data_IF_379283706563
#
_entry.id   IF_379283706563
#
_cell.length_a   1.000
_cell.length_b   1.000
_cell.length_c   1.000
_cell.angle_alpha   90.00
_cell.angle_beta   90.00
_cell.angle_gamma   90.00
#
_symmetry.space_group_name_H-M   'P 1'
#
loop_
_entity.id
_entity.type
_entity.pdbx_description
1 polymer ?
#
# COMPACT_ATOMS: atom_id res chain seq x y z
N UNK A 1 18.59 -10.43 -16.49
CA UNK A 1 17.56 -10.46 -15.81
C UNK A 1 16.82 -9.04 -15.17
N UNK A 2 16.01 -8.87 -14.96
CA UNK A 2 15.11 -7.49 -14.61
C UNK A 2 15.57 -7.02 -13.02
N UNK A 3 16.11 -5.74 -13.39
CA UNK A 3 16.61 -5.47 -11.44
C UNK A 3 16.10 -4.22 -11.38
N UNK A 4 15.52 -4.27 -9.78
CA UNK A 4 15.21 -2.67 -9.29
C UNK A 4 15.56 -2.38 -8.32
N UNK A 5 17.26 -2.53 -7.97
CA UNK A 5 17.59 -1.94 -6.75
C UNK A 5 17.72 -0.33 -6.45
N UNK A 6 18.00 0.16 -7.78
CA UNK A 6 17.67 2.12 -7.74
C UNK A 6 16.31 2.18 -7.47
N UNK A 7 15.98 3.30 -6.80
CA UNK A 7 15.35 4.53 -6.56
C UNK A 7 14.41 4.75 -8.12
N UNK A 8 15.47 4.94 -9.03
CA UNK A 8 14.97 5.12 -10.56
C UNK A 8 14.38 4.06 -11.01
N UNK A 9 14.86 2.83 -11.21
CA UNK A 9 14.33 2.15 -11.99
C UNK A 9 13.00 1.30 -11.13
N UNK A 10 13.18 1.32 -9.68
CA UNK A 10 11.66 1.54 -9.27
C UNK A 10 10.49 2.20 -9.29
N UNK A 11 10.90 3.29 -9.99
CA UNK A 11 10.12 4.62 -10.48
C UNK A 11 9.47 3.91 -11.60
N UNK A 12 10.06 3.78 -12.84
CA UNK A 12 10.28 3.73 -14.13
C UNK A 12 9.38 2.24 -13.58
N UNK A 13 9.44 1.03 -13.32
CA UNK A 13 8.68 0.07 -13.30
C UNK A 13 7.08 0.93 -13.08
N UNK A 14 7.19 1.40 -11.18
CA UNK A 14 5.85 1.49 -10.94
C UNK A 14 4.90 2.46 -11.46
N UNK A 15 5.41 3.26 -12.53
CA UNK A 15 5.18 4.46 -13.91
C UNK A 15 4.49 3.66 -15.26
N UNK A 16 5.25 2.54 -15.33
CA UNK A 16 4.71 1.79 -16.55
C UNK A 16 3.77 0.98 -16.94
N UNK A 17 2.96 1.05 -18.16
CA UNK A 17 1.40 0.90 -18.39
C UNK A 17 1.48 -0.67 -17.94
N UNK A 18 2.61 -1.54 -18.23
CA UNK A 18 2.09 -2.71 -17.69
C UNK A 18 1.84 -3.08 -15.94
N UNK A 19 2.44 -1.96 -15.24
CA UNK A 19 2.00 -2.23 -13.67
C UNK A 19 0.90 -1.57 -13.53
N UNK A 20 0.25 -0.95 -14.23
CA UNK A 20 -0.87 -0.25 -14.07
C UNK A 20 -2.07 -0.50 -14.45
N UNK A 21 -2.13 -1.17 -15.51
CA UNK A 21 -2.64 -2.36 -15.88
C UNK A 21 -3.43 -3.64 -15.37
N UNK A 22 -1.75 -3.97 -14.53
CA UNK A 22 -1.73 -5.20 -13.66
C UNK A 22 -2.40 -4.54 -12.11
N UNK A 23 -2.44 -3.38 -11.47
CA UNK A 23 -2.63 -3.19 -10.36
C UNK A 23 -3.77 -3.05 -10.45
N UNK A 24 -4.42 -2.85 -11.47
CA UNK A 24 -6.53 -2.46 -11.67
C UNK A 24 -7.01 -3.93 -11.57
N UNK A 25 -6.11 -4.87 -12.49
CA UNK A 25 -7.10 -6.16 -12.54
C UNK A 25 -6.30 -7.19 -11.19
N UNK A 26 -5.59 -6.83 -10.07
CA UNK A 26 -5.24 -7.09 -8.93
C UNK A 26 -6.49 -6.69 -8.08
N UNK A 27 -6.89 -5.63 -8.23
CA UNK A 27 -7.91 -4.86 -7.30
C UNK A 27 -9.37 -5.38 -7.77
N UNK A 28 -9.58 -5.84 -8.95
CA UNK A 28 -10.69 -6.02 -10.04
C UNK A 28 -10.52 -7.40 -9.00
N UNK A 29 -9.69 -8.28 -9.21
CA UNK A 29 -9.77 -9.49 -8.84
C UNK A 29 -10.26 -9.59 -7.13
N UNK A 30 -9.52 -8.76 -5.83
CA UNK A 30 -9.48 -8.56 -4.62
C UNK A 30 -10.87 -7.89 -4.27
N UNK A 31 -11.51 -7.57 -5.53
CA UNK A 31 -13.28 -6.84 -5.30
C UNK A 31 -12.61 -5.15 -4.66
N UNK A 32 -11.86 -5.29 -4.78
CA UNK A 32 -11.25 -3.34 -4.52
C UNK A 32 -11.30 -3.56 -2.92
N UNK A 33 -11.13 -4.94 -1.92
CA UNK A 33 -11.21 -5.17 -0.45
C UNK A 33 -9.64 -5.74 -0.30
N UNK A 34 -9.26 -4.97 0.78
CA UNK A 34 -7.97 -5.34 1.88
C UNK A 34 -7.75 -6.85 1.84
N UNK A 35 -7.14 -7.36 1.38
CA UNK A 35 -6.75 -9.03 1.76
C UNK A 35 -6.88 -9.71 2.84
N UNK A 36 -5.62 -8.80 3.23
CA UNK A 36 -5.32 -9.09 5.16
C UNK A 36 -6.32 -8.72 5.86
N UNK A 37 -6.83 -7.87 6.17
CA UNK A 37 -8.32 -7.37 6.67
C UNK A 37 -9.39 -8.68 6.88
N UNK A 38 -9.74 -8.77 5.57
CA UNK A 38 -10.28 -10.54 4.92
C UNK A 38 -10.19 -11.53 5.53
N UNK A 39 -9.05 -11.63 6.07
CA UNK A 39 -8.30 -12.75 6.51
C UNK A 39 -8.40 -12.93 7.82
N UNK A 40 -8.78 -11.65 8.86
CA UNK A 40 -8.96 -10.88 10.18
C UNK A 40 -10.44 -10.76 10.09
N UNK A 41 -11.37 -11.36 9.36
CA UNK A 41 -13.20 -10.64 9.80
C UNK A 41 -13.36 -9.66 9.29
N UNK A 42 -12.52 -8.57 8.75
CA UNK A 42 -12.74 -7.33 8.43
C UNK A 42 -12.70 -6.62 7.24
N UNK A 43 -13.49 -6.09 6.74
CA UNK A 43 -13.89 -5.06 5.82
C UNK A 43 -13.47 -4.37 5.52
N UNK A 44 -12.16 -3.81 4.56
CA UNK A 44 -11.77 -2.58 4.54
C UNK A 44 -11.61 -2.19 2.70
N UNK A 45 -12.67 -1.56 2.61
CA UNK A 45 -12.61 -0.70 0.87
C UNK A 45 -12.21 0.21 0.51
N UNK A 46 -11.96 1.33 -0.36
CA UNK A 46 -11.64 2.81 -0.80
C UNK A 46 -13.15 3.55 -0.32
N UNK A 47 -12.99 4.42 0.58
CA UNK A 47 -14.46 5.45 0.70
C UNK A 47 -14.50 6.52 -0.10
N UNK A 48 -13.20 6.28 -1.15
CA UNK A 48 -13.65 8.00 -2.05
C UNK A 48 -12.62 9.57 -1.33
N UNK A 49 -12.88 9.08 0.24
CA UNK A 49 -12.48 10.34 0.69
C UNK A 49 -12.04 11.15 0.48
N UNK A 50 -11.90 12.46 -0.16
CA UNK A 50 -11.01 13.75 0.05
C UNK A 50 -9.82 14.10 0.97
N UNK A 51 -8.55 14.20 0.24
CA UNK A 51 -7.92 14.55 1.54
C UNK A 51 -7.48 16.17 1.46
N UNK A 52 -7.68 16.89 1.91
CA UNK A 52 -7.42 18.47 1.80
C UNK A 52 -6.36 18.53 2.03
N UNK A 53 -5.26 18.08 3.21
CA UNK A 53 -3.55 18.31 2.71
C UNK A 53 -2.83 18.25 1.65
N UNK A 54 -3.53 16.90 0.92
CA UNK A 54 -2.50 16.87 -0.38
C UNK A 54 -3.37 17.42 -1.55
N UNK A 55 -4.42 17.80 -1.57
CA UNK A 55 -5.05 17.98 -2.50
C UNK A 55 -5.52 16.75 -3.46
N UNK A 56 -5.60 15.47 -3.15
CA UNK A 56 -6.26 14.53 -3.93
C UNK A 56 -6.91 13.34 -2.76
N UNK A 57 -7.51 12.61 -3.97
CA UNK A 57 -8.22 11.81 -3.18
C UNK A 57 -7.49 10.56 -2.37
N UNK A 58 -7.86 10.54 -0.98
CA UNK A 58 -7.09 9.78 0.21
C UNK A 58 -6.72 8.12 -0.67
N UNK A 59 -5.25 7.94 -0.43
CA UNK A 59 -5.28 6.61 -0.40
C UNK A 59 -5.39 5.74 0.27
N UNK A 60 -6.41 4.82 0.15
CA UNK A 60 -6.77 3.44 1.38
C UNK A 60 -6.32 2.27 1.32
N UNK A 61 -6.34 2.11 -0.26
CA UNK A 61 -5.67 0.49 -0.56
C UNK A 61 -4.51 0.60 -1.62
N UNK A 62 -3.57 0.00 -1.45
CA UNK A 62 -2.96 -0.72 -2.20
C UNK A 62 -2.12 -1.67 -2.44
N UNK A 63 -1.46 -2.24 -4.04
CA UNK A 63 -1.24 -3.39 -4.03
C UNK A 63 0.15 -3.67 -4.10
N UNK A 64 0.29 -4.57 -2.67
CA UNK A 64 1.38 -4.83 -2.18
C UNK A 64 2.28 -6.40 -3.09
N UNK A 65 3.24 -6.67 -2.78
CA UNK A 65 4.25 -7.44 -3.39
C UNK A 65 4.36 -7.99 -2.23
N UNK A 66 4.01 -9.59 -2.32
CA UNK A 66 4.25 -10.61 -1.34
C UNK A 66 5.48 -10.74 -1.18
N UNK A 67 6.49 -10.78 -2.38
CA UNK A 67 7.77 -11.14 -2.30
C UNK A 67 8.58 -10.02 -2.97
N UNK A 68 9.15 -9.23 -2.13
CA UNK A 68 9.49 -8.26 -2.26
C UNK A 68 10.51 -8.09 -3.78
N UNK A 69 10.09 -6.97 -4.28
CA UNK A 69 10.46 -6.53 -5.86
C UNK A 69 12.28 -6.49 -5.97
N UNK A 70 12.97 -6.39 -4.78
CA UNK A 70 14.08 -6.32 -5.24
C UNK A 70 15.09 -7.39 -5.04
N UNK A 71 14.37 -8.53 -4.08
CA UNK A 71 14.94 -9.85 -4.10
C UNK A 71 14.36 -10.66 -5.19
N UNK A 72 12.96 -10.44 -5.47
CA UNK A 72 12.56 -11.16 -6.54
C UNK A 72 11.81 -10.37 -7.90
N UNK A 73 12.52 -9.48 -8.91
CA UNK A 73 12.41 -9.08 -10.07
C UNK A 73 11.59 -9.51 -11.24
N UNK A 74 11.95 -10.71 -10.61
CA UNK A 74 10.82 -12.02 -11.65
C UNK A 74 9.54 -12.24 -11.27
N UNK A 75 9.26 -12.32 -10.21
CA UNK A 75 8.23 -12.03 -9.63
C UNK A 75 6.90 -10.61 -9.74
N UNK A 76 7.55 -9.44 -10.29
CA UNK A 76 7.27 -8.40 -10.04
C UNK A 76 6.35 -8.03 -10.80
N UNK A 77 5.63 -8.65 -12.02
CA UNK A 77 4.46 -8.52 -12.63
C UNK A 77 3.41 -10.09 -12.68
N UNK A 78 3.79 -10.96 -11.40
CA UNK A 78 2.63 -12.12 -11.60
C UNK A 78 1.36 -11.73 -10.83
N UNK A 79 1.01 -12.09 -10.68
CA UNK A 79 -0.72 -11.92 -10.43
C UNK A 79 -0.23 -12.24 -8.73
N UNK A 80 -0.33 -13.92 -8.54
CA UNK A 80 -0.16 -14.74 -7.21
C UNK A 80 0.87 -14.05 -6.50
N UNK A 81 1.77 -12.99 -6.76
CA UNK A 81 2.62 -12.64 -5.95
C UNK A 81 2.44 -10.86 -5.40
N UNK A 82 0.78 -10.69 -6.00
CA UNK A 82 0.65 -9.33 -5.55
C UNK A 82 -0.86 -9.46 -4.85
N UNK A 83 -0.94 -8.89 -3.47
CA UNK A 83 -2.56 -8.57 -3.14
C UNK A 83 -2.60 -6.96 -2.70
N UNK A 84 -3.69 -6.82 -2.92
CA UNK A 84 -4.95 -5.51 -2.21
C UNK A 84 -4.51 -5.67 -1.12
N UNK A 85 -4.47 -4.35 -0.32
CA UNK A 85 -4.06 -4.30 1.44
C UNK A 85 -4.28 -2.67 1.35
N UNK A 86 -4.91 -2.41 2.96
CA UNK A 86 -5.18 -1.04 2.94
C UNK A 86 -3.38 -0.50 3.56
N UNK A 87 -3.56 1.23 3.03
CA UNK A 87 -2.23 1.38 3.49
C UNK A 87 -1.73 0.79 5.20
N UNK A 88 -2.82 0.87 6.09
CA UNK A 88 -2.49 0.09 7.39
C UNK A 88 -1.80 -1.17 7.34
N UNK A 89 -2.62 -2.07 6.82
CA UNK A 89 -1.60 -3.84 6.55
C UNK A 89 -0.25 -3.41 6.32
N UNK A 90 -0.18 -2.64 4.71
CA UNK A 90 0.96 -2.74 4.34
C UNK A 90 1.87 -1.76 5.04
N UNK A 91 1.66 -1.00 5.56
CA UNK A 91 2.76 -0.48 6.88
C UNK A 91 3.36 -1.46 7.73
N UNK A 92 2.38 -1.61 8.51
CA UNK A 92 2.53 -2.90 9.12
C UNK A 92 3.71 -4.19 8.67
N UNK A 93 3.13 -4.61 7.78
CA UNK A 93 4.07 -5.59 7.32
C UNK A 93 5.41 -5.02 6.98
N UNK A 94 5.64 -3.65 6.42
CA UNK A 94 6.73 -3.19 6.21
C UNK A 94 7.63 -2.95 7.56
N UNK A 95 7.28 -2.97 9.08
CA UNK A 95 7.41 -2.32 10.49
C UNK A 95 7.05 -1.42 10.29
N UNK A 96 6.56 -0.47 9.56
CA UNK A 96 6.35 1.15 9.66
C UNK A 96 5.50 1.63 10.51
N UNK A 97 5.09 0.85 11.87
CA UNK A 97 5.00 1.60 12.92
C UNK A 97 4.96 3.07 13.26
N UNK A 98 4.31 3.70 12.78
CA UNK A 98 4.41 5.12 13.65
C UNK A 98 4.51 5.18 15.14
N UNK A 99 4.96 5.37 16.01
CA UNK A 99 4.45 5.13 17.40
C UNK A 99 4.42 7.07 17.52
N UNK A 100 3.13 7.07 17.76
CA UNK A 100 2.47 8.59 18.08
C UNK A 100 3.33 8.86 19.34
N UNK A 101 4.06 10.21 19.11
CA UNK A 101 4.93 10.76 19.96
C UNK A 101 4.03 11.19 20.69
N UNK A 102 3.95 11.08 22.23
CA UNK A 102 2.93 11.38 23.26
C UNK A 102 3.61 13.03 23.26
N UNK A 103 1.97 13.61 23.21
CA UNK A 103 1.93 14.88 23.50
C UNK A 103 2.32 15.46 24.88
N UNK A 104 3.36 16.32 24.89
CA UNK A 104 3.81 16.62 26.25
C UNK A 104 2.67 17.78 27.12
N UNK A 105 2.18 18.00 26.34
CA UNK A 105 1.31 18.87 26.72
C UNK A 105 -0.50 18.27 27.08
N UNK A 106 -0.85 16.68 27.20
CA UNK A 106 -1.98 16.25 27.33
C UNK A 106 -2.58 16.56 28.26
N UNK A 107 -1.58 16.67 29.24
CA UNK A 107 -2.04 16.63 30.84
C UNK A 107 -2.17 18.80 31.27
N UNK A 108 -1.51 18.84 30.44
CA UNK A 108 -1.57 20.15 31.04
C UNK A 108 -3.14 21.47 30.73
N UNK A 109 -3.95 21.08 31.60
CA UNK A 109 -4.77 21.95 31.69
C UNK A 109 -5.22 23.59 32.17
N UNK A 110 -4.43 24.01 31.07
CA UNK A 110 -4.32 25.52 30.95
C UNK A 110 -5.20 26.00 30.20
N UNK A 111 -6.20 26.62 30.91
CA UNK A 111 -7.20 27.40 30.55
C UNK A 111 -6.69 29.17 30.26
#
# INVERSE_FOLDING_TARGET
>A
MKQYKTKQQKRKFYDSGDWKSLREKVKKRDSYECQECKRKGRVQTDTNEYNESAKRKKIQLVVHHIKELEHHPELALEMENLETVCVDCHNKEHGRTFKKKPNKWQDDEKW
#
